data_IF_469190847693
#
_entry.id   IF_469190847693
#
_cell.length_a   1.000
_cell.length_b   1.000
_cell.length_c   1.000
_cell.angle_alpha   90.00
_cell.angle_beta   90.00
_cell.angle_gamma   90.00
#
_symmetry.space_group_name_H-M   'P 1'
#
loop_
_entity.id
_entity.type
_entity.pdbx_description
1 polymer ?
#
# COMPACT_ATOMS: atom_id res chain seq x y z
N UNK A 1 15.28 -44.91 13.26
CA UNK A 1 14.62 -44.55 11.87
C UNK A 1 13.85 -43.58 11.85
N UNK A 2 12.73 -44.17 12.24
CA UNK A 2 11.22 -43.11 12.22
C UNK A 2 11.37 -42.03 12.96
N UNK A 3 11.87 -41.83 14.26
CA UNK A 3 11.73 -40.77 14.67
C UNK A 3 12.68 -39.57 14.01
N UNK A 4 14.04 -39.98 13.50
CA UNK A 4 14.78 -39.21 12.47
C UNK A 4 14.39 -38.63 11.25
N UNK A 5 13.49 -39.64 10.86
CA UNK A 5 12.60 -38.94 9.80
C UNK A 5 11.72 -37.82 9.76
N UNK A 6 10.67 -38.53 11.10
CA UNK A 6 9.87 -37.14 11.31
C UNK A 6 10.50 -35.84 11.57
N UNK A 7 12.00 -35.45 12.52
CA UNK A 7 12.42 -35.05 12.54
C UNK A 7 12.62 -34.04 11.08
N UNK A 8 13.38 -34.57 10.43
CA UNK A 8 14.13 -34.27 9.07
C UNK A 8 12.84 -33.99 8.74
N UNK A 9 11.80 -34.32 8.44
CA UNK A 9 10.41 -33.38 7.83
C UNK A 9 9.32 -32.51 8.33
N UNK A 10 10.10 -32.32 9.90
CA UNK A 10 9.37 -31.22 10.99
C UNK A 10 10.49 -29.86 10.16
N UNK A 11 11.78 -30.14 10.03
CA UNK A 11 12.92 -29.06 9.93
C UNK A 11 12.76 -28.60 8.94
N UNK A 12 12.69 -29.33 7.64
CA UNK A 12 11.93 -29.00 5.98
C UNK A 12 10.98 -28.09 6.47
N UNK A 13 9.91 -28.67 6.44
CA UNK A 13 8.75 -27.88 6.86
C UNK A 13 8.93 -26.54 7.71
N UNK A 14 9.55 -26.56 8.73
CA UNK A 14 9.76 -25.39 9.43
C UNK A 14 11.13 -24.18 8.62
N UNK A 15 11.94 -25.20 7.91
CA UNK A 15 12.51 -24.21 6.62
C UNK A 15 11.54 -23.20 5.69
N UNK A 16 10.67 -24.06 5.35
CA UNK A 16 10.11 -23.81 3.83
C UNK A 16 9.21 -22.57 4.76
N UNK A 17 8.70 -22.77 5.57
CA UNK A 17 7.45 -21.75 6.78
C UNK A 17 8.54 -20.34 6.48
N UNK A 18 9.46 -21.04 7.07
CA UNK A 18 10.17 -19.50 7.67
C UNK A 18 10.70 -18.48 6.30
N UNK A 19 10.80 -19.62 5.04
CA UNK A 19 11.48 -19.10 3.74
C UNK A 19 10.52 -18.28 3.41
N UNK A 20 9.55 -19.10 2.62
CA UNK A 20 7.89 -18.36 2.71
C UNK A 20 7.57 -17.02 3.57
N UNK A 21 7.21 -17.24 4.57
CA UNK A 21 7.42 -15.84 5.65
C UNK A 21 8.41 -14.39 5.44
N UNK A 22 9.47 -14.97 4.92
CA UNK A 22 10.47 -14.12 4.98
C UNK A 22 10.30 -13.57 3.35
N UNK A 23 10.15 -14.27 2.40
CA UNK A 23 9.63 -13.58 1.31
C UNK A 23 8.76 -12.80 1.10
N UNK A 24 7.21 -13.17 1.85
CA UNK A 24 5.74 -12.54 1.67
C UNK A 24 6.40 -11.21 2.61
N UNK A 25 6.72 -11.19 3.63
CA UNK A 25 6.88 -10.13 4.10
C UNK A 25 7.85 -9.17 3.62
N UNK A 26 8.94 -9.49 2.63
CA UNK A 26 9.66 -8.30 1.70
C UNK A 26 8.65 -7.93 0.87
N UNK A 27 7.54 -9.03 0.43
CA UNK A 27 7.15 -8.87 -1.07
C UNK A 27 6.03 -7.38 -0.02
N UNK A 28 5.71 -7.86 0.80
CA UNK A 28 4.74 -7.20 1.60
C UNK A 28 5.06 -5.43 1.48
N UNK A 29 6.60 -5.30 2.03
CA UNK A 29 7.39 -4.52 2.11
C UNK A 29 7.91 -3.91 1.42
N UNK A 30 8.74 -4.36 0.05
CA UNK A 30 8.39 -3.36 -1.27
C UNK A 30 7.56 -2.70 -1.84
N UNK A 31 6.29 -3.33 -1.77
CA UNK A 31 4.96 -2.87 -2.79
C UNK A 31 4.44 -1.82 -1.86
N UNK A 32 4.92 -1.53 -0.25
CA UNK A 32 3.91 -0.45 0.63
C UNK A 32 4.58 0.72 0.03
N UNK A 33 3.24 1.73 0.53
CA UNK A 33 4.54 3.03 0.79
C UNK A 33 5.06 3.31 1.97
N UNK A 34 5.98 4.15 1.48
CA UNK A 34 7.33 4.21 1.91
C UNK A 34 6.83 5.87 2.69
N UNK A 35 7.53 5.81 3.73
CA UNK A 35 7.07 7.24 4.99
C UNK A 35 8.70 7.11 5.58
N UNK A 36 9.23 8.36 5.85
CA UNK A 36 10.35 8.91 6.66
C UNK A 36 9.55 8.44 8.62
N UNK A 37 10.68 8.59 9.53
CA UNK A 37 10.47 8.24 10.66
C UNK A 37 10.46 9.49 11.48
N UNK A 38 10.53 10.72 10.72
CA UNK A 38 10.74 11.92 11.31
C UNK A 38 9.93 12.67 11.79
N UNK A 39 8.50 12.30 11.78
CA UNK A 39 7.10 12.49 12.02
C UNK A 39 6.52 12.44 13.68
N UNK A 40 5.60 13.01 13.93
CA UNK A 40 4.71 13.36 14.93
C UNK A 40 4.11 11.91 15.61
N UNK A 41 3.79 11.62 16.72
CA UNK A 41 2.90 10.60 17.32
C UNK A 41 1.11 10.11 16.11
N UNK A 42 0.78 11.08 15.46
CA UNK A 42 -0.44 10.87 14.89
C UNK A 42 -0.08 10.65 13.16
N UNK A 43 1.49 11.31 12.65
CA UNK A 43 1.85 11.25 11.74
C UNK A 43 2.23 9.85 11.40
N UNK A 44 3.20 9.00 12.42
CA UNK A 44 3.49 7.84 12.12
C UNK A 44 2.32 6.87 12.37
N UNK A 45 1.27 6.87 13.05
CA UNK A 45 -0.02 6.32 12.80
C UNK A 45 -0.38 6.27 11.85
N UNK A 46 -0.75 7.29 11.08
CA UNK A 46 -1.42 7.62 9.59
C UNK A 46 -0.24 7.14 8.77
N UNK A 47 0.79 7.28 8.47
CA UNK A 47 1.63 6.43 8.15
C UNK A 47 1.31 4.82 8.25
N UNK A 48 1.55 4.34 9.17
CA UNK A 48 1.33 3.10 9.85
C UNK A 48 -0.07 2.02 8.98
N UNK A 49 -1.02 3.32 9.17
CA UNK A 49 -2.71 3.29 8.61
C UNK A 49 -2.57 2.94 7.19
N UNK A 50 -1.42 3.88 6.04
CA UNK A 50 -1.41 4.18 4.54
C UNK A 50 -0.38 2.64 4.34
N UNK A 51 0.45 2.28 4.94
CA UNK A 51 1.43 1.18 4.08
C UNK A 51 0.60 -0.09 4.27
N UNK A 52 -0.48 -0.28 5.04
CA UNK A 52 -1.46 -1.12 4.69
C UNK A 52 -2.20 -1.34 3.66
N UNK A 53 -1.71 -0.32 2.68
CA UNK A 53 -2.53 -0.20 0.78
C UNK A 53 -1.76 -1.66 0.04
N UNK A 54 -0.68 -2.03 0.14
CA UNK A 54 0.10 -2.72 -0.25
C UNK A 54 -0.19 -2.88 -2.05
N UNK A 55 0.46 -2.02 -2.65
CA UNK A 55 -0.07 -1.87 -3.93
C UNK A 55 0.98 -3.19 -4.85
N UNK A 56 1.34 -4.61 -4.21
CA UNK A 56 1.30 -5.77 -5.41
C UNK A 56 0.66 -6.13 -6.02
N UNK A 57 0.99 -6.07 -7.24
CA UNK A 57 0.29 -6.41 -8.57
C UNK A 57 1.47 -7.00 -9.43
N UNK A 58 1.07 -8.79 -10.19
CA UNK A 58 2.03 -9.62 -10.56
C UNK A 58 3.16 -8.55 -11.66
N UNK A 59 2.44 -7.63 -12.55
CA UNK A 59 3.43 -7.11 -13.36
C UNK A 59 4.03 -6.04 -13.10
N UNK A 60 5.48 -6.06 -13.05
CA UNK A 60 6.52 -5.19 -12.30
C UNK A 60 6.32 -3.78 -12.94
N UNK A 61 6.22 -3.56 -14.38
CA UNK A 61 5.77 -2.72 -14.67
C UNK A 61 4.64 -1.51 -14.10
N UNK A 62 3.50 -2.57 -14.50
CA UNK A 62 2.41 -1.66 -13.70
C UNK A 62 2.39 -1.68 -12.19
N UNK A 63 2.66 -2.70 -11.72
CA UNK A 63 2.64 -2.17 -10.21
C UNK A 63 3.41 -1.13 -9.38
N UNK A 64 4.99 -1.33 -10.13
CA UNK A 64 5.85 0.25 -9.56
C UNK A 64 4.98 1.42 -10.42
N UNK A 65 4.40 1.68 -11.25
CA UNK A 65 3.97 3.20 -11.84
C UNK A 65 2.68 3.29 -10.63
N UNK A 66 1.93 2.22 -10.27
CA UNK A 66 0.49 2.75 -9.26
C UNK A 66 1.20 2.44 -8.06
N UNK A 67 1.87 2.18 -7.50
CA UNK A 67 2.41 2.52 -6.30
C UNK A 67 3.21 4.10 -6.53
N UNK A 68 4.18 4.52 -7.25
CA UNK A 68 4.59 5.58 -7.32
C UNK A 68 3.62 6.51 -7.06
N UNK A 69 2.20 6.35 -8.23
CA UNK A 69 1.19 6.86 -8.21
C UNK A 69 0.23 7.41 -6.67
N UNK A 70 0.51 6.31 -5.76
CA UNK A 70 -0.08 5.81 -4.16
C UNK A 70 0.89 6.54 -3.32
N UNK A 71 2.17 6.33 -3.69
CA UNK A 71 3.18 7.25 -2.93
C UNK A 71 3.16 8.52 -3.15
N UNK A 72 2.94 9.04 -4.09
CA UNK A 72 2.72 10.79 -4.55
C UNK A 72 1.52 11.47 -3.42
N UNK A 73 0.72 10.69 -3.56
CA UNK A 73 -0.60 11.23 -2.97
C UNK A 73 -0.51 11.48 -1.54
N UNK A 74 0.30 10.05 -0.88
CA UNK A 74 0.60 9.59 0.45
C UNK A 74 1.60 10.69 1.15
N UNK A 75 2.39 11.14 0.27
CA UNK A 75 3.12 11.91 0.78
C UNK A 75 2.67 13.32 0.85
N UNK A 76 1.69 13.69 -0.20
CA UNK A 76 0.86 14.93 0.24
C UNK A 76 0.01 14.75 1.42
N UNK A 77 -0.31 13.68 1.66
CA UNK A 77 -1.51 13.02 2.84
C UNK A 77 -0.85 13.52 4.21
N UNK A 78 0.03 12.88 4.21
CA UNK A 78 1.08 13.04 5.12
C UNK A 78 1.52 14.24 5.63
N UNK A 79 2.31 14.97 4.70
CA UNK A 79 2.45 16.58 5.03
C UNK A 79 1.50 17.21 5.56
N UNK A 80 0.09 17.21 5.54
CA UNK A 80 -0.74 17.88 5.81
C UNK A 80 -1.05 16.87 6.99
N UNK A 81 -0.74 16.20 7.47
CA UNK A 81 -0.89 15.36 9.01
C UNK A 81 -0.18 16.11 9.18
N UNK A 82 1.02 16.05 9.47
CA UNK A 82 2.58 16.67 10.02
C UNK A 82 2.06 18.14 10.32
N UNK A 83 1.89 18.68 9.80
CA UNK A 83 0.85 20.21 9.79
C UNK A 83 0.09 20.21 11.28
N UNK A 84 -0.56 19.42 11.64
CA UNK A 84 -2.02 19.25 12.14
C UNK A 84 -1.68 18.55 13.40
N UNK A 85 -0.44 18.32 14.19
CA UNK A 85 -0.40 17.55 15.02
C UNK A 85 -1.33 17.05 16.64
N UNK A 86 -2.37 18.53 16.39
CA UNK A 86 -3.51 18.22 17.62
C UNK A 86 -4.81 17.45 17.06
N UNK A 87 -4.90 17.52 16.01
CA UNK A 87 -6.32 16.23 15.51
C UNK A 87 -6.18 14.64 15.64
N UNK A 88 -7.36 15.03 16.44
CA UNK A 88 -7.22 13.13 16.99
C UNK A 88 -7.46 12.25 15.96
N UNK A 89 -6.29 11.47 16.21
CA UNK A 89 -6.15 10.26 15.06
C UNK A 89 -7.11 9.53 14.47
N UNK A 90 -8.25 9.65 15.31
CA UNK A 90 -9.49 8.59 14.72
C UNK A 90 -9.91 9.34 13.31
N UNK A 91 -10.38 10.73 13.70
CA UNK A 91 -10.67 11.63 12.38
C UNK A 91 -9.88 11.54 11.29
N UNK A 92 -8.51 10.91 11.39
CA UNK A 92 -7.70 10.93 10.34
C UNK A 92 -7.92 9.43 9.96
N UNK A 93 -8.12 9.23 10.48
CA UNK A 93 -8.19 7.02 10.66
C UNK A 93 -9.49 7.14 9.10
N UNK A 94 -10.32 7.71 9.60
CA UNK A 94 -11.76 7.86 8.60
C UNK A 94 -11.29 9.21 7.41
N UNK A 95 -11.19 9.73 7.44
CA UNK A 95 -10.50 10.06 6.00
C UNK A 95 -9.54 9.05 5.50
N UNK A 96 -8.55 8.79 5.75
CA UNK A 96 -7.71 7.89 5.05
C UNK A 96 -8.41 6.90 5.15
N UNK A 97 -9.18 6.13 5.61
CA UNK A 97 -10.46 4.92 5.17
C UNK A 97 -10.80 5.08 3.65
N UNK A 98 -11.40 6.34 3.92
CA UNK A 98 -12.36 6.35 1.83
C UNK A 98 -10.94 7.00 1.29
N UNK A 99 -10.04 7.33 1.30
CA UNK A 99 -8.94 6.97 0.31
C UNK A 99 -8.02 6.09 0.03
N UNK A 100 -8.42 5.13 1.18
CA UNK A 100 -7.62 3.53 1.13
C UNK A 100 -8.54 2.80 0.01
N UNK A 101 -10.37 3.06 0.34
CA UNK A 101 -11.48 2.47 -0.17
C UNK A 101 -10.97 2.69 -1.82
N UNK A 102 -10.50 4.01 -2.49
CA UNK A 102 -11.06 4.19 -3.35
C UNK A 102 -9.55 3.99 -4.18
N UNK A 103 -8.07 4.53 -3.85
CA UNK A 103 -7.26 3.44 -4.07
C UNK A 103 -7.18 1.94 -4.46
N UNK A 104 -7.46 0.73 -3.49
CA UNK A 104 -8.20 -0.34 -3.63
C UNK A 104 -9.17 -1.02 -5.04
N UNK A 105 -10.20 0.17 -5.29
CA UNK A 105 -11.31 0.41 -6.32
C UNK A 105 -10.67 0.49 -7.26
N UNK A 106 -10.01 1.47 -7.65
CA UNK A 106 -9.10 1.91 -8.80
C UNK A 106 -8.11 1.20 -9.28
N UNK A 107 -7.51 0.48 -8.38
CA UNK A 107 -6.11 -0.76 -8.48
C UNK A 107 -6.80 -1.61 -9.16
N UNK A 108 -7.91 -2.47 -8.46
CA UNK A 108 -8.74 -3.55 -9.11
C UNK A 108 -8.97 -3.06 -10.51
N UNK A 109 -10.04 -1.84 -11.08
CA UNK A 109 -10.76 -1.80 -12.55
C UNK A 109 -8.83 -1.61 -13.20
N UNK A 110 -7.79 -0.52 -12.78
CA UNK A 110 -6.47 -0.70 -13.65
C UNK A 110 -6.04 -1.98 -13.68
N UNK A 111 -5.98 -3.13 -13.06
CA UNK A 111 -5.89 -4.90 -13.21
C UNK A 111 -6.56 -5.41 -14.26
N UNK A 112 -7.83 -4.96 -14.44
CA UNK A 112 -8.98 -5.82 -15.11
C UNK A 112 -8.71 -5.04 -16.32
N UNK A 113 -8.44 -3.35 -16.41
CA UNK A 113 -8.21 -3.30 -17.58
C UNK A 113 -6.85 -3.90 -18.32
N UNK A 114 -5.65 -3.67 -17.81
CA UNK A 114 -4.59 -3.98 -18.03
C UNK A 114 -4.39 -5.63 -18.35
N UNK A 115 -5.29 -6.36 -18.22
CA UNK A 115 -5.46 -8.05 -18.16
C UNK A 115 -6.40 -8.22 -19.40
N UNK A 116 -7.27 -7.20 -20.14
CA UNK A 116 -7.39 -7.32 -21.31
C UNK A 116 -6.55 -7.01 -22.29
N UNK A 117 -6.37 -5.55 -22.18
CA UNK A 117 -5.01 -4.96 -23.28
C UNK A 117 -4.01 -4.23 -22.67
N UNK A 118 -2.99 -5.19 -22.22
CA UNK A 118 -1.81 -4.68 -22.16
C UNK A 118 -0.76 -3.43 -22.77
N UNK A 119 -1.74 -3.17 -24.16
CA UNK A 119 -1.15 -2.23 -25.26
C UNK A 119 -1.40 -0.81 -24.39
N UNK A 120 -2.42 -0.67 -24.06
CA UNK A 120 -2.98 0.65 -22.79
C UNK A 120 -2.66 0.72 -21.97
N UNK A 121 -1.52 0.37 -21.33
CA UNK A 121 -0.75 0.48 -20.32
C UNK A 121 -1.26 1.95 -19.72
N UNK A 122 -0.34 2.56 -20.76
CA UNK A 122 0.20 4.45 -20.39
C UNK A 122 -1.61 4.66 -19.65
N UNK A 123 -2.60 4.63 -20.68
CA UNK A 123 -4.40 5.26 -20.22
C UNK A 123 -4.20 4.78 -19.01
N UNK A 124 -4.56 3.31 -18.86
CA UNK A 124 -4.62 2.93 -17.51
C UNK A 124 -4.06 3.59 -16.78
N UNK A 125 -2.76 3.48 -16.44
CA UNK A 125 -1.63 4.53 -15.56
C UNK A 125 -2.40 5.75 -15.66
N UNK A 126 -2.24 6.51 -16.41
CA UNK A 126 -2.66 7.59 -16.45
C UNK A 126 -4.37 7.71 -15.84
N UNK A 127 -5.64 7.28 -16.41
CA UNK A 127 -6.66 6.87 -15.62
C UNK A 127 -6.26 6.66 -13.82
N UNK A 128 -6.05 5.84 -13.56
CA UNK A 128 -5.75 5.77 -12.08
C UNK A 128 -4.86 6.50 -11.57
N UNK A 129 -3.91 7.11 -11.61
CA UNK A 129 -2.92 8.17 -11.27
C UNK A 129 -4.11 9.27 -10.67
N UNK A 130 -5.06 9.95 -11.88
CA UNK A 130 -5.97 10.72 -12.56
C UNK A 130 -7.04 10.31 -11.00
N UNK A 131 -7.66 8.96 -10.69
CA UNK A 131 -8.50 8.87 -10.05
C UNK A 131 -7.71 8.72 -8.36
N UNK A 132 -6.65 8.43 -8.50
CA UNK A 132 -6.12 8.33 -7.33
C UNK A 132 -5.37 9.60 -6.70
N UNK A 133 -5.32 10.87 -7.43
CA UNK A 133 -5.36 12.20 -6.87
C UNK A 133 -6.47 12.80 -6.74
N UNK A 134 -7.82 12.23 -6.95
CA UNK A 134 -9.04 13.22 -6.69
C UNK A 134 -9.26 12.36 -4.99
N UNK A 135 -9.59 11.18 -5.12
CA UNK A 135 -9.31 10.74 -3.71
C UNK A 135 -8.45 11.02 -2.92
N UNK A 136 -7.52 11.37 -2.89
CA UNK A 136 -6.38 12.29 -2.49
C UNK A 136 -6.56 13.36 -2.05
N UNK A 137 -7.04 13.81 -2.62
CA UNK A 137 -7.93 15.53 -2.63
C UNK A 137 -9.07 15.71 -1.89
N UNK A 138 -9.70 14.33 -1.56
CA UNK A 138 -11.16 14.16 -0.75
C UNK A 138 -10.57 14.02 0.62
N UNK A 139 -9.45 12.94 0.67
CA UNK A 139 -9.20 12.53 2.23
C UNK A 139 -8.38 14.38 2.55
N UNK A 140 -7.38 14.95 1.68
CA UNK A 140 -7.28 16.47 2.26
C UNK A 140 -8.23 17.01 2.63
N UNK A 141 -9.34 17.58 1.89
CA UNK A 141 -10.06 18.08 2.43
C UNK A 141 -10.88 17.59 4.22
N UNK A 142 -11.19 16.45 3.93
CA UNK A 142 -11.71 15.80 4.99
C UNK A 142 -10.51 16.16 6.45
N UNK A 143 -9.00 16.17 5.87
CA UNK A 143 -8.27 16.26 7.07
C UNK A 143 -8.22 17.65 7.59
N UNK A 144 -8.30 18.37 6.35
CA UNK A 144 -8.42 19.95 6.67
C UNK A 144 -9.68 20.59 7.48
N UNK A 145 -10.69 20.14 7.95
CA UNK A 145 -11.69 20.50 8.01
C UNK A 145 -12.42 21.62 7.07
#
# INVERSE_FOLDING_TARGET
>A
MKLFIILFISLNILNVTLGARQFLHKLLEDNSVKCHNKGNDIFVKACLSLQKLNMYVYDDYLGSHLLGAVQDQTNRILSVVQERPKRDFKQIEDCLTNFKTGVKTYRREAFLEYKKDKSCSKDIIHSFTVNVQKVADGALHCIAG
#
